data_IF_876841654607
#
_entry.id   IF_876841654607
#
_cell.length_a   1.000
_cell.length_b   1.000
_cell.length_c   1.000
_cell.angle_alpha   90.00
_cell.angle_beta   90.00
_cell.angle_gamma   90.00
#
_symmetry.space_group_name_H-M   'P 1'
#
loop_
_entity.id
_entity.type
_entity.pdbx_description
1 polymer ?
#
# COMPACT_ATOMS: atom_id res chain seq x y z
N UNK A 1 -12.68 9.42 -28.08
CA UNK A 1 -12.14 9.72 -27.23
C UNK A 1 -11.00 9.41 -26.88
N UNK A 2 -9.76 9.88 -27.33
CA UNK A 2 -8.89 9.50 -27.18
C UNK A 2 -8.14 9.08 -26.45
N UNK A 3 -7.18 8.26 -26.44
CA UNK A 3 -5.79 8.02 -25.19
C UNK A 3 -5.68 9.57 -24.34
N UNK A 4 -5.08 10.16 -25.53
CA UNK A 4 -4.83 11.75 -25.25
C UNK A 4 -5.61 12.02 -24.14
N UNK A 5 -6.66 12.56 -24.37
CA UNK A 5 -7.94 13.09 -23.67
C UNK A 5 -8.40 12.37 -22.42
N UNK A 6 -8.34 11.47 -22.57
CA UNK A 6 -7.96 10.60 -20.96
C UNK A 6 -6.66 10.86 -20.09
N UNK A 7 -5.70 10.72 -20.59
CA UNK A 7 -4.84 11.33 -19.61
C UNK A 7 -4.63 12.98 -19.48
N UNK A 8 -5.02 13.91 -20.19
CA UNK A 8 -5.65 15.45 -19.72
C UNK A 8 -6.34 14.91 -18.54
N UNK A 9 -7.33 14.92 -18.91
CA UNK A 9 -8.18 14.47 -17.90
C UNK A 9 -7.71 13.56 -16.03
N UNK A 10 -7.21 13.08 -16.37
CA UNK A 10 -6.30 12.50 -15.32
C UNK A 10 -5.76 13.72 -14.34
N UNK A 11 -4.49 14.09 -15.85
CA UNK A 11 -3.68 15.51 -15.06
C UNK A 11 -4.38 16.34 -14.58
N UNK A 12 -5.01 16.64 -14.63
CA UNK A 12 -6.37 17.88 -14.20
C UNK A 12 -6.89 17.43 -12.53
N UNK A 13 -7.09 15.93 -12.79
CA UNK A 13 -7.67 15.54 -11.54
C UNK A 13 -6.87 15.66 -10.19
N UNK A 14 -5.30 15.57 -10.75
CA UNK A 14 -4.32 15.14 -9.98
C UNK A 14 -3.83 16.55 -9.58
N UNK A 15 -3.90 17.87 -10.51
CA UNK A 15 -3.38 18.90 -10.46
C UNK A 15 -4.83 19.79 -9.19
N UNK A 16 -5.82 19.21 -9.20
CA UNK A 16 -6.76 19.72 -8.23
C UNK A 16 -6.66 19.08 -6.76
N UNK A 17 -6.63 17.71 -7.03
CA UNK A 17 -6.25 17.23 -5.89
C UNK A 17 -5.09 17.65 -4.87
N UNK A 18 -4.06 17.82 -5.14
CA UNK A 18 -2.68 17.88 -4.68
C UNK A 18 -2.79 19.90 -4.22
N UNK A 19 -4.20 20.82 -5.33
CA UNK A 19 -3.89 22.04 -4.16
C UNK A 19 -4.67 21.90 -3.31
N UNK A 20 -5.33 21.02 -2.72
CA UNK A 20 -6.23 20.80 -1.28
C UNK A 20 -5.28 20.06 -0.24
N UNK A 21 -4.58 19.27 -0.69
CA UNK A 21 -3.61 18.33 0.28
C UNK A 21 -2.28 19.38 1.10
N UNK A 22 -1.76 20.08 -0.14
CA UNK A 22 -0.73 20.98 -0.22
C UNK A 22 -1.47 22.10 0.71
N UNK A 23 -2.42 22.57 1.06
CA UNK A 23 -3.22 23.20 2.34
C UNK A 23 -2.58 23.23 3.61
N UNK A 24 -2.95 24.39 4.34
CA UNK A 24 -2.12 23.75 5.50
C UNK A 24 -3.52 23.14 6.51
N UNK A 25 -3.14 21.84 7.43
CA UNK A 25 -4.06 21.96 8.22
C UNK A 25 -4.65 22.63 9.48
N UNK A 26 -6.17 22.72 8.94
CA UNK A 26 -6.98 23.87 10.01
C UNK A 26 -7.29 23.19 10.91
N UNK A 27 -8.03 24.03 11.82
CA UNK A 27 -8.90 23.51 12.99
C UNK A 27 -10.86 22.80 12.78
N UNK A 28 -10.88 22.76 11.23
CA UNK A 28 -12.24 23.28 10.16
C UNK A 28 -12.08 21.36 9.27
N UNK A 29 -11.15 21.28 9.47
CA UNK A 29 -10.42 19.76 8.53
C UNK A 29 -10.94 18.72 10.32
N UNK A 30 -11.86 17.77 8.75
CA UNK A 30 -12.47 16.84 10.09
C UNK A 30 -11.19 15.89 10.03
N UNK A 31 -11.56 14.78 10.76
CA UNK A 31 -10.36 13.51 11.17
C UNK A 31 -9.93 12.75 9.70
N UNK A 32 -10.77 12.45 8.93
CA UNK A 32 -10.47 12.04 7.24
C UNK A 32 -9.53 13.05 6.69
N UNK A 33 -10.27 13.78 6.42
CA UNK A 33 -9.27 15.61 5.87
C UNK A 33 -7.51 15.73 6.50
N UNK A 34 -7.34 15.64 7.71
CA UNK A 34 -6.19 16.15 8.15
C UNK A 34 -5.30 14.43 7.98
N UNK A 35 -5.44 13.51 8.19
CA UNK A 35 -5.41 12.18 7.99
C UNK A 35 -4.58 11.99 6.46
N UNK A 36 -5.47 12.44 5.40
CA UNK A 36 -4.95 12.85 4.13
C UNK A 36 -3.92 13.65 4.00
N UNK A 37 -3.99 14.91 4.53
CA UNK A 37 -3.08 15.99 4.74
C UNK A 37 -2.15 15.69 4.94
N UNK A 38 -2.17 14.83 6.29
CA UNK A 38 -0.66 14.25 7.12
C UNK A 38 -0.24 13.42 6.23
N UNK A 39 -0.61 12.27 5.56
CA UNK A 39 0.04 11.22 4.49
C UNK A 39 0.68 12.00 3.62
N UNK A 40 -0.11 12.67 2.97
CA UNK A 40 0.38 13.35 1.75
C UNK A 40 1.62 13.91 1.91
N UNK A 41 1.62 15.19 3.21
CA UNK A 41 2.91 16.14 3.64
C UNK A 41 3.98 15.18 4.21
N UNK A 42 4.51 13.52 4.48
CA UNK A 42 4.82 12.98 4.65
C UNK A 42 5.88 12.10 3.57
N UNK A 43 4.92 12.00 2.53
CA UNK A 43 5.28 11.62 1.09
C UNK A 43 5.99 12.63 0.14
N UNK A 44 5.78 13.83 0.60
CA UNK A 44 6.43 15.03 -0.07
C UNK A 44 7.84 15.47 0.50
N UNK A 45 7.74 15.09 2.21
CA UNK A 45 8.93 15.13 2.60
C UNK A 45 10.25 13.79 2.00
N UNK A 46 10.71 14.64 1.05
CA UNK A 46 11.96 13.08 0.15
C UNK A 46 12.74 13.70 1.05
N UNK A 47 13.41 14.63 1.88
CA UNK A 47 14.77 15.46 2.48
C UNK A 47 14.75 13.84 3.73
N UNK A 48 13.77 14.04 4.58
CA UNK A 48 13.44 13.02 5.29
C UNK A 48 13.46 11.30 5.13
N UNK A 49 12.62 10.78 4.11
CA UNK A 49 12.55 9.80 3.15
C UNK A 49 13.98 9.19 2.69
N UNK A 50 14.99 10.09 2.22
CA UNK A 50 16.08 9.97 1.57
C UNK A 50 17.17 9.65 3.09
N UNK A 51 16.86 10.58 4.00
CA UNK A 51 17.92 10.13 5.32
C UNK A 51 17.78 8.45 5.94
N UNK A 52 16.46 8.98 5.91
CA UNK A 52 15.83 7.31 6.09
C UNK A 52 16.25 6.12 5.38
N UNK A 53 16.65 5.76 4.00
CA UNK A 53 17.08 5.22 3.52
C UNK A 53 16.16 4.24 3.66
N UNK A 54 16.92 2.81 2.83
CA UNK A 54 15.62 1.63 2.62
C UNK A 54 15.70 0.85 4.13
N UNK A 55 15.84 1.35 5.32
CA UNK A 55 15.62 0.22 6.46
C UNK A 55 14.29 -0.26 6.48
N UNK A 56 13.47 0.44 6.67
CA UNK A 56 11.78 0.46 6.36
C UNK A 56 11.62 -0.88 5.82
N UNK A 57 12.38 -0.93 4.73
CA UNK A 57 12.03 -2.43 3.91
C UNK A 57 12.90 -3.31 4.37
N UNK A 58 14.11 -3.43 4.98
CA UNK A 58 14.90 -4.51 5.82
C UNK A 58 14.00 -4.80 6.45
N UNK A 59 13.60 -4.04 7.80
CA UNK A 59 12.51 -4.49 8.79
C UNK A 59 11.64 -5.72 8.31
N UNK A 60 10.71 -4.76 7.58
CA UNK A 60 9.84 -5.79 6.73
C UNK A 60 10.48 -6.85 6.59
N UNK A 61 11.39 -7.14 5.54
CA UNK A 61 12.09 -8.50 4.96
C UNK A 61 12.30 -9.28 6.01
N UNK A 62 12.97 -8.59 7.14
CA UNK A 62 13.62 -9.25 8.80
C UNK A 62 12.06 -10.26 8.91
N UNK A 63 11.22 -9.41 9.12
CA UNK A 63 10.23 -9.83 9.93
C UNK A 63 9.54 -11.21 9.06
N UNK A 64 9.56 -11.03 7.97
CA UNK A 64 9.14 -12.02 7.22
C UNK A 64 10.12 -13.84 6.78
N UNK A 65 11.32 -13.59 7.59
CA UNK A 65 12.08 -14.40 7.57
C UNK A 65 13.47 -14.70 6.21
N UNK A 66 13.47 -12.83 5.78
CA UNK A 66 14.20 -12.35 5.36
C UNK A 66 14.41 -13.02 3.85
N UNK A 67 15.15 -12.09 2.67
CA UNK A 67 15.01 -12.66 1.35
C UNK A 67 16.48 -13.15 1.23
N UNK A 68 16.17 -14.51 0.44
CA UNK A 68 17.55 -15.14 0.24
C UNK A 68 18.72 -14.45 -0.71
N UNK A 69 18.57 -13.62 -1.77
CA UNK A 69 18.88 -12.93 -2.62
C UNK A 69 19.66 -11.92 -2.21
N UNK A 70 18.71 -11.23 -1.09
CA UNK A 70 19.89 -10.08 -0.35
C UNK A 70 20.54 -10.59 1.05
N UNK A 71 20.07 -11.53 1.03
CA UNK A 71 20.89 -12.19 2.98
C UNK A 71 21.78 -13.35 2.48
N UNK A 72 23.49 -12.86 3.08
CA UNK A 72 23.96 -14.13 2.50
C UNK A 72 23.82 -15.27 3.69
N UNK A 73 24.29 -16.22 3.53
CA UNK A 73 24.14 -17.33 4.33
C UNK A 73 23.31 -17.19 4.94
N UNK A 74 21.70 -17.27 4.41
CA UNK A 74 20.01 -17.62 4.44
C UNK A 74 19.76 -18.42 4.63
N UNK A 75 19.06 -18.89 5.60
CA UNK A 75 18.43 -20.41 6.11
C UNK A 75 16.81 -19.66 5.90
N UNK A 76 16.30 -20.77 5.54
CA UNK A 76 14.72 -20.44 5.64
C UNK A 76 14.07 -20.18 6.97
N UNK A 77 13.57 -19.65 7.51
CA UNK A 77 12.87 -19.52 8.90
C UNK A 77 11.81 -20.83 9.36
N UNK A 78 11.71 -20.74 10.60
CA UNK A 78 11.21 -21.96 11.12
C UNK A 78 9.60 -22.32 10.74
N UNK A 79 8.74 -21.36 10.54
CA UNK A 79 7.35 -21.37 9.84
C UNK A 79 6.97 -21.69 8.42
N UNK A 80 6.19 -22.05 8.10
CA UNK A 80 5.50 -23.04 6.77
C UNK A 80 5.68 -21.75 5.60
N UNK A 81 5.25 -22.08 4.36
CA UNK A 81 5.06 -21.04 3.30
C UNK A 81 3.91 -20.92 3.32
N UNK A 82 2.46 -21.41 4.10
CA UNK A 82 1.58 -21.06 4.42
C UNK A 82 1.10 -19.98 5.15
N UNK A 83 2.34 -19.70 6.59
CA UNK A 83 2.30 -19.32 7.22
C UNK A 83 3.05 -17.40 6.74
N UNK A 84 3.76 -17.86 5.87
CA UNK A 84 4.45 -16.69 5.27
C UNK A 84 3.46 -15.83 4.18
N UNK A 85 3.26 -16.62 3.13
CA UNK A 85 1.41 -15.86 2.42
C UNK A 85 0.47 -15.34 3.27
N UNK A 86 0.38 -16.02 4.41
CA UNK A 86 -0.82 -15.26 5.08
C UNK A 86 -0.46 -14.23 6.21
N UNK A 87 0.59 -13.92 6.25
CA UNK A 87 1.66 -12.54 7.11
C UNK A 87 1.40 -11.73 5.41
N UNK A 88 1.90 -12.11 4.91
CA UNK A 88 2.61 -11.12 3.57
C UNK A 88 1.06 -10.48 3.01
N UNK A 89 -0.16 -11.35 3.06
CA UNK A 89 -1.70 -11.14 2.60
C UNK A 89 -2.47 -10.28 3.74
N UNK A 90 -1.82 -10.81 4.92
CA UNK A 90 -3.01 -10.19 6.28
C UNK A 90 -2.39 -8.56 6.31
N UNK A 91 -1.13 -8.84 6.61
CA UNK A 91 -0.08 -7.38 6.74
C UNK A 91 -0.11 -6.58 5.64
N UNK A 92 0.50 -6.90 5.47
CA UNK A 92 0.61 -5.79 3.70
C UNK A 92 -0.11 -5.58 2.60
N UNK A 93 -1.29 -6.47 2.58
CA UNK A 93 -2.39 -6.83 1.60
C UNK A 93 -1.72 -7.18 0.26
N UNK A 94 -0.49 -7.68 0.42
CA UNK A 94 -0.20 -8.10 -1.19
C UNK A 94 -0.23 -9.79 -1.63
N UNK A 95 -0.60 -10.33 -3.03
CA UNK A 95 -0.78 -11.37 -3.06
C UNK A 95 -0.01 -12.15 -3.89
N UNK A 96 0.70 -13.39 -3.49
CA UNK A 96 1.98 -13.82 -4.08
C UNK A 96 1.37 -15.44 -4.28
N UNK A 97 1.30 -16.03 -5.61
CA UNK A 97 0.97 -17.20 -5.28
C UNK A 97 0.06 -17.50 -5.67
N UNK A 98 -1.44 -16.98 -4.44
CA UNK A 98 -2.46 -17.51 -3.88
C UNK A 98 -3.27 -15.66 -3.60
N UNK A 99 -4.09 -14.99 -4.36
CA UNK A 99 -4.29 -13.88 -4.32
C UNK A 99 -5.77 -14.45 -3.60
N UNK A 100 -6.30 -13.42 -2.34
CA UNK A 100 -7.12 -13.86 -1.92
C UNK A 100 -7.75 -12.77 -1.94
N UNK A 101 -8.72 -12.25 -1.48
CA UNK A 101 -10.10 -10.82 -0.91
C UNK A 101 -11.42 -11.31 -0.85
N UNK A 102 -11.77 -10.50 0.25
CA UNK A 102 -13.57 -10.11 0.83
C UNK A 102 -14.42 -9.67 -0.41
N UNK A 103 -14.87 -9.86 -1.29
CA UNK A 103 -15.52 -9.56 -2.25
C UNK A 103 -17.28 -9.93 -1.93
N UNK A 104 -18.28 -9.24 -2.89
CA UNK A 104 -19.59 -9.78 -2.98
C UNK A 104 -19.55 -10.89 -3.36
N UNK A 105 -20.50 -11.83 -3.38
CA UNK A 105 -20.99 -13.33 -3.95
C UNK A 105 -21.50 -13.11 -5.20
N UNK A 106 -20.87 -13.03 -6.04
CA UNK A 106 -21.62 -13.00 -7.70
C UNK A 106 -23.43 -13.88 -7.83
N UNK A 107 -23.44 -14.84 -6.67
CA UNK A 107 -24.85 -15.79 -6.37
C UNK A 107 -25.39 -14.86 -5.72
N UNK A 108 -25.35 -13.65 -4.77
CA UNK A 108 -25.54 -13.23 -4.30
C UNK A 108 -24.85 -12.03 -3.31
N UNK A 109 -25.38 -10.59 -3.90
CA UNK A 109 -24.71 -9.24 -3.98
C UNK A 109 -24.89 -8.46 -2.01
N UNK A 110 -25.88 -9.43 -1.51
CA UNK A 110 -26.31 -8.92 -0.32
C UNK A 110 -25.02 -9.57 0.44
N UNK A 111 -24.24 -10.49 0.63
CA UNK A 111 -23.37 -11.20 1.12
C UNK A 111 -21.86 -11.37 0.35
N UNK A 112 -20.63 -11.16 1.46
CA UNK A 112 -19.70 -11.53 1.27
C UNK A 112 -18.76 -12.58 1.34
N UNK A 113 -17.93 -12.97 0.26
CA UNK A 113 -17.69 -14.54 0.21
C UNK A 113 -15.68 -14.24 -0.06
N UNK A 114 -15.00 -15.23 0.88
CA UNK A 114 -13.43 -15.18 0.63
C UNK A 114 -13.57 -15.41 -1.31
N UNK A 115 -12.84 -14.99 -1.95
CA UNK A 115 -12.48 -14.47 -3.67
C UNK A 115 -11.14 -15.61 -3.80
N UNK A 116 -10.25 -16.22 -4.49
CA UNK A 116 -9.49 -16.39 -4.52
C UNK A 116 -9.20 -16.84 -6.23
N UNK A 117 -7.96 -16.00 -6.27
CA UNK A 117 -7.24 -16.34 -7.68
C UNK A 117 -6.05 -17.00 -7.53
#
# INVERSE_FOLDING_TARGET
>A
MDFEDFEDKRLRKCIQANGVLEEPITLEDNAATRKAKTFYNTCMDLPNIRKIGDEPIREVLRSLGGWPVATPNWNPPDFSAEVLLGLIRGIYNEGFLIEQWVGPDDKNSSVNIIQVR
#
